data_IF_341734418820
#
_entry.id   IF_341734418820
#
_cell.length_a   1.000
_cell.length_b   1.000
_cell.length_c   1.000
_cell.angle_alpha   90.00
_cell.angle_beta   90.00
_cell.angle_gamma   90.00
#
_symmetry.space_group_name_H-M   'P 1'
#
loop_
_entity.id
_entity.type
_entity.pdbx_description
1 polymer ?
#
# COMPACT_ATOMS: atom_id res chain seq x y z
N UNK A 1 6.40 -9.43 29.18
CA UNK A 1 6.68 -8.28 28.83
C UNK A 1 5.30 -7.26 28.08
N UNK A 2 4.56 -6.15 28.10
CA UNK A 2 3.67 -6.01 27.19
C UNK A 2 4.22 -5.67 25.89
N UNK A 3 3.19 -6.33 25.38
CA UNK A 3 3.62 -6.83 24.17
C UNK A 3 3.44 -5.49 22.93
N UNK A 4 4.71 -5.62 21.89
CA UNK A 4 4.45 -4.30 21.49
C UNK A 4 3.78 -4.99 19.96
N UNK A 5 2.69 -3.77 19.74
CA UNK A 5 2.16 -4.45 18.25
C UNK A 5 3.08 -3.60 17.12
N UNK A 6 3.15 -3.90 15.91
CA UNK A 6 3.73 -3.81 14.91
C UNK A 6 3.32 -3.26 13.89
N UNK A 7 3.96 -2.11 12.90
CA UNK A 7 3.13 -2.11 11.50
C UNK A 7 4.45 -2.32 10.64
N UNK A 8 4.29 -3.33 9.77
CA UNK A 8 4.93 -3.74 8.81
C UNK A 8 4.47 -3.51 7.58
N UNK A 9 5.48 -2.54 6.82
CA UNK A 9 5.32 -2.20 5.21
C UNK A 9 5.90 -3.38 4.29
N UNK A 10 5.57 -4.09 3.77
CA UNK A 10 6.03 -4.96 3.26
C UNK A 10 6.26 -5.00 1.87
N UNK A 11 7.53 -4.21 1.09
CA UNK A 11 7.36 -3.84 0.19
C UNK A 11 7.08 -2.29 0.09
N UNK A 12 7.47 -0.75 0.37
CA UNK A 12 6.71 0.24 0.79
C UNK A 12 6.93 1.10 -0.43
N UNK A 13 6.04 2.47 -0.74
CA UNK A 13 5.84 3.36 -2.18
C UNK A 13 5.62 2.17 -3.36
N UNK A 14 4.77 0.99 -3.07
CA UNK A 14 4.91 0.31 -4.76
C UNK A 14 4.74 0.48 -5.64
N UNK A 15 5.38 0.64 -6.72
CA UNK A 15 4.67 1.29 -8.17
C UNK A 15 5.04 0.48 -8.92
N UNK A 16 3.39 -0.22 -9.91
CA UNK A 16 3.42 -0.78 -10.93
C UNK A 16 4.71 -0.88 -12.22
N UNK A 17 4.90 0.05 -11.88
CA UNK A 17 5.83 0.67 -13.27
C UNK A 17 7.82 0.11 -12.51
N UNK A 18 7.70 -0.41 -11.52
CA UNK A 18 9.01 -0.60 -10.54
C UNK A 18 8.56 -2.18 -10.35
N UNK A 19 7.76 -2.71 -10.02
CA UNK A 19 7.40 -4.13 -9.51
C UNK A 19 6.88 -4.91 -10.74
N UNK A 20 6.71 -4.50 -11.55
CA UNK A 20 6.08 -5.12 -13.15
C UNK A 20 6.68 -5.23 -14.22
N UNK A 21 8.10 -4.77 -13.85
CA UNK A 21 9.05 -5.40 -14.90
C UNK A 21 8.90 -3.99 -16.14
N UNK A 22 7.97 -2.98 -15.70
CA UNK A 22 7.60 -2.45 -17.29
C UNK A 22 6.25 -3.10 -17.87
N UNK A 23 5.84 -3.69 -17.08
CA UNK A 23 4.18 -4.42 -18.45
C UNK A 23 3.84 -2.55 -19.39
N UNK A 24 3.63 -3.25 -20.57
CA UNK A 24 3.68 -2.33 -21.18
C UNK A 24 1.84 -1.46 -21.25
N UNK A 25 1.14 -2.16 -20.81
CA UNK A 25 -0.45 -1.56 -20.83
C UNK A 25 -0.70 -1.30 -19.09
N UNK A 26 -0.77 0.05 -18.75
CA UNK A 26 -1.61 0.40 -17.55
C UNK A 26 -3.14 -0.05 -17.04
N UNK A 27 -2.98 -0.33 -16.49
CA UNK A 27 -4.07 -0.84 -15.88
C UNK A 27 -4.67 -2.32 -16.54
N UNK A 28 -3.51 -3.39 -17.09
CA UNK A 28 -3.76 -4.79 -17.43
C UNK A 28 -2.76 -5.36 -16.32
N UNK A 29 -3.45 -5.73 -15.04
CA UNK A 29 -2.34 -6.48 -13.97
C UNK A 29 -2.42 -7.87 -14.28
N UNK A 30 -2.12 -7.84 -15.34
CA UNK A 30 -1.08 -9.53 -15.44
C UNK A 30 -0.36 -9.85 -14.60
N UNK A 31 0.52 -9.02 -14.93
CA UNK A 31 1.84 -9.82 -13.56
C UNK A 31 1.33 -9.67 -11.59
N UNK A 32 1.62 -10.92 -11.50
CA UNK A 32 0.98 -10.97 -9.73
C UNK A 32 2.18 -10.86 -8.68
N UNK A 33 3.42 -10.99 -9.38
CA UNK A 33 4.70 -11.46 -8.49
C UNK A 33 4.78 -10.46 -7.36
N UNK A 34 4.35 -9.48 -7.59
CA UNK A 34 4.72 -8.41 -5.89
C UNK A 34 3.33 -9.07 -4.82
N UNK A 35 2.08 -9.23 -5.37
CA UNK A 35 0.86 -10.33 -4.65
C UNK A 35 1.22 -11.43 -4.04
N UNK A 36 2.07 -12.02 -5.24
CA UNK A 36 2.40 -13.33 -4.53
C UNK A 36 3.71 -13.46 -3.24
N UNK A 37 4.43 -12.15 -3.76
CA UNK A 37 5.55 -12.04 -2.87
C UNK A 37 5.15 -11.29 -1.44
N UNK A 38 4.02 -10.75 -1.60
CA UNK A 38 3.74 -10.47 -0.11
C UNK A 38 2.77 -11.51 0.48
N UNK A 39 2.27 -12.42 -0.40
CA UNK A 39 1.49 -13.48 0.52
C UNK A 39 2.34 -14.35 1.37
N UNK A 40 3.65 -14.64 0.28
CA UNK A 40 4.79 -15.22 1.22
C UNK A 40 5.46 -15.01 2.32
N UNK A 41 5.40 -13.50 2.48
CA UNK A 41 6.15 -13.00 3.89
C UNK A 41 5.45 -13.49 5.10
N UNK A 42 3.80 -12.51 4.37
CA UNK A 42 2.98 -12.94 5.19
C UNK A 42 2.85 -14.05 5.81
N UNK A 43 2.69 -15.28 4.94
CA UNK A 43 2.39 -16.67 5.31
C UNK A 43 3.66 -17.32 6.12
N UNK A 44 4.82 -16.51 5.42
CA UNK A 44 6.32 -17.33 6.57
C UNK A 44 5.95 -16.90 7.72
N UNK A 45 5.77 -15.05 8.14
CA UNK A 45 5.55 -14.86 9.34
C UNK A 45 4.83 -15.22 10.37
N UNK A 46 3.35 -15.51 10.03
CA UNK A 46 2.30 -15.77 10.70
C UNK A 46 2.05 -17.07 10.78
N UNK A 47 2.07 -17.79 9.59
CA UNK A 47 2.03 -19.26 9.45
C UNK A 47 3.03 -20.28 9.82
N UNK A 48 3.95 -19.88 9.52
CA UNK A 48 5.32 -20.51 9.67
C UNK A 48 5.85 -20.00 11.09
N UNK A 49 5.99 -19.17 11.57
CA UNK A 49 6.97 -18.38 12.62
C UNK A 49 6.21 -18.29 13.74
N UNK A 50 4.35 -18.05 13.61
CA UNK A 50 3.42 -18.07 14.46
C UNK A 50 3.29 -16.53 15.12
N UNK A 51 3.85 -15.29 14.49
CA UNK A 51 4.10 -14.22 14.67
C UNK A 51 2.57 -13.32 14.72
N UNK A 52 2.29 -13.06 16.27
CA UNK A 52 0.65 -12.63 16.19
C UNK A 52 0.40 -11.31 16.68
N UNK A 53 1.97 -10.34 16.79
CA UNK A 53 1.32 -9.06 16.82
C UNK A 53 2.09 -8.36 15.92
N UNK A 54 2.00 -8.61 15.10
CA UNK A 54 2.28 -7.73 13.42
C UNK A 54 1.02 -7.65 12.48
N UNK A 55 1.00 -6.83 12.02
CA UNK A 55 -0.63 -6.15 10.82
C UNK A 55 0.43 -5.59 9.68
N UNK A 56 0.30 -6.41 8.88
CA UNK A 56 0.64 -5.89 7.48
C UNK A 56 0.06 -4.80 6.55
N UNK A 57 1.09 -4.22 6.20
CA UNK A 57 0.51 -2.96 5.55
C UNK A 57 0.87 -2.79 4.46
N UNK A 58 -0.21 -2.54 3.07
CA UNK A 58 0.13 -2.05 1.77
C UNK A 58 0.31 -0.70 1.59
N UNK A 59 1.39 -0.41 1.17
CA UNK A 59 1.42 0.76 0.86
C UNK A 59 1.82 1.40 -0.65
N UNK A 60 1.56 1.88 -1.38
CA UNK A 60 1.52 2.50 -2.58
C UNK A 60 2.07 3.87 -2.85
N UNK A 61 2.89 4.16 -4.03
CA UNK A 61 3.63 5.58 -4.46
C UNK A 61 1.83 5.90 -4.76
N UNK A 62 1.46 5.74 -5.88
CA UNK A 62 0.19 6.25 -6.61
C UNK A 62 -0.68 5.33 -6.62
N UNK A 63 -2.08 5.92 -5.47
CA UNK A 63 -3.33 4.99 -5.43
C UNK A 63 -4.28 4.57 -6.95
N UNK A 64 -4.36 5.33 -7.60
CA UNK A 64 -5.14 5.60 -8.89
C UNK A 64 -4.42 4.52 -9.98
N UNK A 65 -3.24 4.20 -9.72
CA UNK A 65 -2.47 3.54 -10.80
C UNK A 65 -2.13 2.26 -10.12
N UNK A 66 -1.08 2.05 -8.83
CA UNK A 66 -0.67 1.00 -8.67
C UNK A 66 -1.56 0.09 -7.79
N UNK A 67 -2.85 1.11 -6.92
CA UNK A 67 -3.73 -0.25 -6.08
C UNK A 67 -4.26 -1.56 -7.14
N UNK A 68 -4.93 -0.90 -7.98
CA UNK A 68 -5.76 -2.10 -8.62
C UNK A 68 -4.89 -3.03 -9.16
N UNK A 69 -3.96 -2.91 -9.60
CA UNK A 69 -2.61 -3.70 -9.99
C UNK A 69 -1.61 -4.87 -8.76
N UNK A 70 -1.32 -4.02 -7.42
CA UNK A 70 -0.62 -4.53 -6.84
C UNK A 70 -1.35 -5.01 -5.50
N UNK A 71 -2.73 -4.86 -5.15
CA UNK A 71 -3.38 -5.18 -4.08
C UNK A 71 -3.42 -6.19 -3.91
N UNK A 72 -2.98 -7.17 -2.58
CA UNK A 72 -2.28 -8.26 -2.36
C UNK A 72 -3.85 -9.38 -2.02
N UNK A 73 -4.31 -8.28 -1.60
CA UNK A 73 -5.63 -8.84 -0.88
C UNK A 73 -6.27 -8.79 0.12
N UNK A 74 -7.59 -9.06 0.50
CA UNK A 74 -8.33 -8.60 2.09
C UNK A 74 -7.82 -9.66 3.11
N UNK A 75 -7.82 -10.84 2.48
CA UNK A 75 -7.18 -12.03 3.60
C UNK A 75 -5.55 -11.37 4.17
N UNK A 76 -4.98 -10.61 4.02
CA UNK A 76 -3.44 -10.27 4.21
C UNK A 76 -3.13 -9.32 4.31
N UNK A 77 -3.89 -8.29 3.88
CA UNK A 77 -3.58 -6.92 4.12
C UNK A 77 -4.26 -6.08 5.94
N UNK A 78 -3.63 -5.80 6.39
CA UNK A 78 -4.17 -5.57 7.68
C UNK A 78 -4.57 -3.93 7.80
N UNK A 79 -3.67 -2.97 6.78
CA UNK A 79 -3.73 -1.64 6.78
C UNK A 79 -3.47 -1.41 5.11
N UNK A 80 -3.89 0.30 5.37
CA UNK A 80 -3.56 0.73 3.61
C UNK A 80 -2.87 1.82 4.37
N UNK A 81 -1.80 1.42 3.55
CA UNK A 81 -0.55 2.68 3.32
C UNK A 81 -0.70 4.03 2.70
N UNK A 82 -0.80 5.08 3.04
CA UNK A 82 -0.72 6.35 2.01
C UNK A 82 0.40 7.50 2.13
N UNK A 83 0.82 7.09 0.60
CA UNK A 83 1.86 8.03 0.29
C UNK A 83 1.71 9.56 1.05
N UNK A 84 2.35 10.54 1.33
CA UNK A 84 2.15 11.68 1.64
C UNK A 84 3.26 12.57 0.30
N UNK A 85 3.29 12.74 -0.26
CA UNK A 85 4.59 13.65 -0.95
C UNK A 85 4.56 14.81 -1.44
N UNK A 86 5.16 16.05 -0.46
CA UNK A 86 4.79 17.38 -0.71
C UNK A 86 6.01 17.92 -1.13
N UNK A 87 6.25 16.98 -2.71
CA UNK A 87 7.37 18.22 -3.95
C UNK A 87 7.70 19.01 -4.40
N UNK A 88 8.31 19.83 -4.73
CA UNK A 88 8.58 20.90 -4.99
C UNK A 88 7.29 21.39 -6.56
N UNK A 89 7.21 20.60 -7.20
CA UNK A 89 6.26 19.96 -7.81
C UNK A 89 4.50 19.80 -7.70
N UNK A 90 4.41 19.30 -6.19
CA UNK A 90 3.42 18.95 -5.43
C UNK A 90 2.15 20.54 -5.58
N UNK A 91 1.50 20.71 -5.98
CA UNK A 91 0.37 21.80 -5.94
C UNK A 91 0.24 22.14 -4.59
N UNK A 92 0.35 21.21 -3.51
CA UNK A 92 0.20 21.47 -2.40
C UNK A 92 1.37 21.51 -1.29
N UNK A 93 2.55 21.83 -1.68
CA UNK A 93 4.21 21.59 -1.38
C UNK A 93 3.93 22.92 -0.58
N UNK A 94 3.66 23.84 -0.75
CA UNK A 94 3.68 25.36 0.14
C UNK A 94 1.96 25.90 0.45
N UNK A 95 1.04 24.58 0.47
CA UNK A 95 -0.23 25.29 0.70
C UNK A 95 -0.98 25.46 1.56
N UNK A 96 0.12 24.64 2.70
CA UNK A 96 -0.80 24.97 4.28
C UNK A 96 -1.02 22.96 4.55
N UNK A 97 -1.58 23.12 5.88
CA UNK A 97 -1.96 21.73 6.25
C UNK A 97 -3.23 21.29 6.08
N UNK A 98 -3.71 21.81 5.18
CA UNK A 98 -5.31 21.61 4.42
C UNK A 98 -5.45 21.32 2.76
N UNK A 99 -4.35 21.32 2.30
CA UNK A 99 -4.03 20.85 1.21
C UNK A 99 -3.66 18.95 0.94
N UNK A 100 -4.93 18.42 0.05
CA UNK A 100 -4.51 17.19 -0.05
C UNK A 100 -4.14 16.94 -1.16
N UNK A 101 -3.07 16.20 -1.27
CA UNK A 101 -2.59 15.89 -3.03
C UNK A 101 -2.95 15.02 -3.61
N UNK A 102 -3.05 15.06 -4.55
CA UNK A 102 -4.05 14.42 -5.70
C UNK A 102 -4.07 13.04 -5.65
N UNK A 103 -2.61 12.30 -5.22
CA UNK A 103 -2.07 11.29 -5.27
C UNK A 103 -2.85 10.48 -3.58
N UNK A 104 -2.61 11.20 -2.80
CA UNK A 104 -3.46 10.86 -1.40
C UNK A 104 -4.73 10.94 -1.31
N UNK A 105 -5.50 11.62 -2.13
CA UNK A 105 -7.01 11.53 -2.74
C UNK A 105 -7.41 10.25 -3.22
N UNK A 106 -6.34 10.07 -4.73
CA UNK A 106 -6.41 8.97 -5.50
C UNK A 106 -6.67 7.71 -4.55
N UNK A 107 -5.41 7.03 -3.43
CA UNK A 107 -5.57 6.27 -2.33
C UNK A 107 -6.75 6.37 -1.71
N UNK A 108 -7.18 7.73 -0.83
CA UNK A 108 -8.31 7.44 -0.31
C UNK A 108 -9.40 6.65 -0.77
N UNK A 109 -9.96 7.00 -2.18
CA UNK A 109 -10.74 6.76 -3.33
C UNK A 109 -10.56 5.41 -3.17
N UNK A 110 -9.60 4.99 -3.56
CA UNK A 110 -9.45 3.53 -4.16
C UNK A 110 -9.49 2.70 -2.72
N UNK A 111 -9.09 3.20 -1.65
CA UNK A 111 -9.57 2.25 -0.41
C UNK A 111 -11.14 2.25 0.67
N UNK A 112 -11.21 3.00 0.37
CA UNK A 112 -13.23 3.54 0.17
C UNK A 112 -13.89 2.69 -0.48
N UNK A 113 -13.53 2.32 -1.88
CA UNK A 113 -13.65 1.65 -2.90
C UNK A 113 -13.49 -0.25 -2.37
N UNK A 114 -12.44 -0.03 -2.67
CA UNK A 114 -11.94 -1.71 -2.66
C UNK A 114 -11.40 -2.35 -0.91
N UNK A 115 -11.45 -1.57 -0.28
CA UNK A 115 -10.68 -1.93 1.10
C UNK A 115 -11.62 -1.10 1.94
N UNK A 116 -12.73 -0.97 2.32
CA UNK A 116 -13.45 -0.16 3.41
C UNK A 116 -13.94 0.18 4.38
N UNK A 117 -13.16 -1.53 4.72
CA UNK A 117 -12.93 -2.02 6.27
C UNK A 117 -11.60 -1.62 7.07
N UNK A 118 -10.64 -1.81 5.78
CA UNK A 118 -9.21 -1.79 6.01
C UNK A 118 -8.95 -0.27 6.79
N UNK A 119 -8.29 0.24 8.22
CA UNK A 119 -7.48 1.17 8.64
C UNK A 119 -6.71 1.39 7.39
N UNK A 120 -6.28 3.35 7.48
CA UNK A 120 -5.53 4.03 7.03
C UNK A 120 -3.92 4.73 7.85
N UNK A 121 -3.03 4.53 7.37
CA UNK A 121 -1.98 4.57 7.88
C UNK A 121 -1.07 5.68 7.07
N UNK A 122 -0.98 6.69 7.77
CA UNK A 122 0.01 7.50 7.37
C UNK A 122 1.40 8.13 7.93
N UNK A 123 2.51 7.34 7.56
CA UNK A 123 3.57 7.42 7.98
C UNK A 123 4.10 8.59 8.58
#
# INVERSE_FOLDING_TARGET
>A
SPGFNWLLRVEYEVSYNLFTCGQPVIGQCTDTSYQAAFKHVVQRLKGTHGLTNVQFVFHVMYGALDAPCLYPGDDIVDVIGVSFFEGAHDDCYRKGADCINSNVEATLAWAALHAPSKPLFFP
#
